data_IF_087659170427
#
_entry.id   IF_087659170427
#
_cell.length_a   1.000
_cell.length_b   1.000
_cell.length_c   1.000
_cell.angle_alpha   90.00
_cell.angle_beta   90.00
_cell.angle_gamma   90.00
#
_symmetry.space_group_name_H-M   'P 1'
#
loop_
_entity.id
_entity.type
_entity.pdbx_description
1 polymer ?
#
# COMPACT_ATOMS: atom_id res chain seq x y z
N UNK A 1 -9.22 13.80 -71.85
CA UNK A 1 -9.04 12.59 -71.69
C UNK A 1 -9.71 12.01 -70.73
N UNK A 2 -11.53 11.52 -71.14
CA UNK A 2 -11.62 10.66 -71.64
C UNK A 2 -10.85 9.21 -71.35
N UNK A 3 -11.57 8.19 -70.75
CA UNK A 3 -13.05 7.54 -70.27
C UNK A 3 -13.24 6.06 -69.92
N UNK A 4 -13.85 5.40 -69.12
CA UNK A 4 -14.07 4.26 -68.50
C UNK A 4 -13.77 3.74 -67.81
N UNK A 5 -14.00 2.87 -66.78
CA UNK A 5 -15.18 2.24 -66.89
C UNK A 5 -14.58 0.77 -66.31
N UNK A 6 -15.41 0.01 -65.31
CA UNK A 6 -16.43 -0.04 -65.04
C UNK A 6 -17.11 -1.45 -64.02
N UNK A 7 -17.60 -1.36 -63.15
CA UNK A 7 -18.38 -2.77 -62.36
C UNK A 7 -17.41 -3.95 -61.65
N UNK A 8 -17.61 -4.10 -61.04
CA UNK A 8 -18.96 -4.32 -60.02
C UNK A 8 -19.55 -5.52 -58.58
N UNK A 9 -20.17 -5.67 -57.78
CA UNK A 9 -21.13 -6.39 -56.91
C UNK A 9 -20.23 -6.91 -56.10
N UNK A 10 -21.09 -6.14 -54.60
CA UNK A 10 -21.33 -6.70 -53.46
C UNK A 10 -22.61 -7.58 -54.02
N UNK A 11 -23.09 -9.33 -53.29
CA UNK A 11 -23.84 -8.82 -51.93
C UNK A 11 -23.28 -9.61 -50.82
N UNK A 12 -24.03 -9.88 -49.73
CA UNK A 12 -25.18 -9.23 -49.10
C UNK A 12 -25.26 -10.22 -47.63
N UNK A 13 -26.33 -9.94 -46.93
CA UNK A 13 -26.45 -10.35 -45.39
C UNK A 13 -27.67 -11.62 -45.50
N UNK A 14 -27.83 -12.08 -44.08
CA UNK A 14 -29.23 -13.01 -43.98
C UNK A 14 -28.74 -13.81 -43.00
N UNK A 15 -28.76 -13.84 -41.61
CA UNK A 15 -30.16 -14.56 -40.76
C UNK A 15 -30.60 -15.80 -41.07
N UNK A 16 -30.92 -16.74 -39.36
CA UNK A 16 -31.71 -16.72 -38.92
C UNK A 16 -31.35 -18.37 -37.93
N UNK A 17 -32.21 -18.22 -37.16
CA UNK A 17 -31.76 -19.53 -35.74
C UNK A 17 -32.82 -20.77 -35.87
N UNK A 18 -33.33 -21.46 -35.11
CA UNK A 18 -32.87 -22.77 -34.59
C UNK A 18 -33.37 -23.62 -34.43
N UNK A 19 -33.19 -24.90 -34.03
CA UNK A 19 -34.23 -25.94 -33.67
C UNK A 19 -33.12 -27.20 -33.01
N UNK A 20 -33.05 -27.94 -31.97
CA UNK A 20 -33.99 -28.51 -31.12
C UNK A 20 -34.23 -30.29 -31.44
N UNK A 21 -34.36 -30.69 -30.08
CA UNK A 21 -35.18 -31.85 -30.06
C UNK A 21 -34.29 -33.53 -30.67
N UNK A 22 -34.77 -34.36 -29.27
CA UNK A 22 -34.76 -35.84 -29.44
C UNK A 22 -33.72 -36.85 -28.75
N UNK A 23 -34.27 -37.03 -26.96
CA UNK A 23 -34.72 -37.89 -26.31
C UNK A 23 -34.52 -39.22 -26.11
N UNK A 24 -34.49 -39.90 -25.32
CA UNK A 24 -35.20 -41.06 -24.44
C UNK A 24 -33.88 -42.39 -24.48
N UNK A 25 -34.10 -42.98 -23.42
CA UNK A 25 -34.90 -43.05 -22.18
C UNK A 25 -34.70 -44.11 -20.96
N UNK A 26 -35.21 -44.50 -20.04
CA UNK A 26 -35.40 -45.35 -19.12
C UNK A 26 -34.33 -46.43 -18.98
N UNK A 27 -34.08 -47.33 -17.67
CA UNK A 27 -34.94 -47.74 -16.75
C UNK A 27 -34.60 -48.55 -15.70
N UNK A 28 -34.87 -48.68 -14.13
CA UNK A 28 -34.71 -49.79 -13.42
C UNK A 28 -33.62 -49.90 -12.53
N UNK A 29 -33.98 -49.56 -11.04
CA UNK A 29 -34.59 -50.15 -9.77
C UNK A 29 -33.84 -51.88 -9.67
N UNK A 30 -33.23 -52.05 -8.44
CA UNK A 30 -34.06 -51.54 -6.99
C UNK A 30 -33.18 -52.16 -6.30
N UNK A 31 -33.60 -51.76 -4.74
CA UNK A 31 -32.57 -52.68 -3.82
C UNK A 31 -31.22 -52.61 -3.17
N UNK A 32 -31.16 -51.77 -1.52
CA UNK A 32 -31.97 -51.95 -0.56
C UNK A 32 -31.03 -52.78 0.48
N UNK A 33 -30.74 -52.40 1.24
CA UNK A 33 -30.76 -52.79 2.71
C UNK A 33 -30.35 -51.76 3.61
N UNK A 34 -30.69 -51.37 4.93
CA UNK A 34 -30.41 -50.88 6.07
C UNK A 34 -28.82 -51.19 6.62
N UNK A 35 -28.78 -49.89 6.87
CA UNK A 35 -27.85 -49.90 8.12
C UNK A 35 -27.26 -48.23 9.07
N UNK A 36 -28.31 -47.96 10.04
CA UNK A 36 -28.19 -47.24 11.26
C UNK A 36 -27.98 -47.63 11.78
N UNK A 37 -26.45 -47.39 12.94
CA UNK A 37 -26.55 -46.85 13.85
C UNK A 37 -25.64 -45.58 14.40
N UNK A 38 -26.29 -44.96 15.45
CA UNK A 38 -25.96 -44.01 16.13
C UNK A 38 -24.96 -42.78 16.32
N UNK A 39 -25.46 -42.09 16.52
CA UNK A 39 -24.93 -40.91 16.47
C UNK A 39 -24.28 -40.65 18.51
N UNK A 40 -22.77 -40.03 18.42
CA UNK A 40 -23.07 -39.06 19.96
C UNK A 40 -22.32 -37.72 19.57
N UNK A 41 -23.40 -37.20 20.07
CA UNK A 41 -23.34 -35.38 20.14
C UNK A 41 -21.80 -35.58 21.10
N UNK A 42 -20.73 -34.52 20.92
CA UNK A 42 -19.80 -33.93 21.97
C UNK A 42 -19.61 -32.53 21.38
N UNK A 43 -20.04 -31.74 22.07
CA UNK A 43 -20.02 -30.15 21.88
C UNK A 43 -18.20 -30.20 21.90
N UNK A 44 -18.19 -29.29 20.66
CA UNK A 44 -16.49 -28.98 21.12
C UNK A 44 -16.14 -28.01 20.22
N UNK A 45 -16.17 -26.25 20.95
CA UNK A 45 -15.84 -24.74 20.74
C UNK A 45 -14.24 -25.69 20.57
N UNK A 46 -13.98 -25.77 19.38
CA UNK A 46 -12.20 -25.46 18.75
C UNK A 46 -12.07 -24.19 18.66
N UNK A 47 -11.27 -23.62 19.53
CA UNK A 47 -10.64 -22.42 19.41
C UNK A 47 -9.44 -22.61 18.82
N UNK A 48 -9.69 -22.36 17.14
CA UNK A 48 -8.23 -22.37 16.34
C UNK A 48 -7.48 -21.77 16.84
N UNK A 49 -6.25 -22.54 17.60
CA UNK A 49 -5.11 -21.91 18.42
C UNK A 49 -4.44 -21.34 16.99
N UNK A 50 -4.58 -19.91 17.28
CA UNK A 50 -3.32 -19.04 16.19
C UNK A 50 -1.96 -19.78 16.38
N UNK A 51 -1.44 -19.73 14.65
CA UNK A 51 -0.19 -19.95 14.75
C UNK A 51 1.06 -19.47 15.02
N UNK A 52 1.97 -19.68 15.38
CA UNK A 52 3.01 -18.99 16.08
C UNK A 52 3.21 -17.69 14.76
N UNK A 53 3.56 -17.70 13.98
CA UNK A 53 3.81 -16.88 12.59
C UNK A 53 2.23 -15.46 12.64
N UNK A 54 1.57 -15.83 12.75
CA UNK A 54 0.05 -15.37 12.67
C UNK A 54 0.08 -14.41 14.07
N UNK A 55 0.49 -15.21 15.54
CA UNK A 55 0.63 -14.45 16.46
C UNK A 55 1.74 -13.13 16.46
N UNK A 56 3.39 -13.32 15.85
CA UNK A 56 4.28 -12.90 15.54
C UNK A 56 3.51 -11.59 14.54
N UNK A 57 3.10 -11.90 13.61
CA UNK A 57 2.54 -10.85 12.73
C UNK A 57 1.40 -10.00 13.75
N UNK A 58 0.59 -10.50 14.41
CA UNK A 58 -0.37 -9.45 15.09
C UNK A 58 0.16 -8.88 16.05
N UNK A 59 1.09 -9.28 16.85
CA UNK A 59 2.18 -8.93 17.79
C UNK A 59 2.95 -7.21 17.17
N UNK A 60 3.41 -7.32 15.66
CA UNK A 60 4.09 -6.58 15.29
C UNK A 60 2.52 -5.04 14.61
N UNK A 61 1.65 -5.51 14.76
CA UNK A 61 0.50 -4.56 13.59
C UNK A 61 -0.28 -4.50 14.70
N UNK A 62 -0.16 -4.97 16.28
CA UNK A 62 -1.39 -4.35 17.72
C UNK A 62 -0.01 -3.37 18.81
N UNK A 63 1.37 -2.69 17.88
CA UNK A 63 2.22 -2.13 18.29
C UNK A 63 3.02 -2.22 19.52
N UNK A 64 2.75 -3.58 19.96
CA UNK A 64 4.24 -3.83 20.79
C UNK A 64 4.94 -3.95 20.08
N UNK A 65 6.08 -3.18 19.85
CA UNK A 65 7.46 -3.34 19.83
C UNK A 65 8.27 -4.57 20.73
N UNK A 66 9.14 -4.81 20.51
CA UNK A 66 9.51 -5.78 21.13
C UNK A 66 10.34 -5.27 22.54
N UNK A 67 9.56 -5.54 23.58
CA UNK A 67 9.43 -4.59 24.60
C UNK A 67 11.08 -5.17 24.94
N UNK A 68 11.71 -3.94 26.28
CA UNK A 68 13.26 -4.27 26.56
C UNK A 68 13.69 -5.18 27.63
N UNK A 69 14.58 -6.04 27.30
CA UNK A 69 15.22 -7.01 28.35
C UNK A 69 15.66 -5.95 29.31
N UNK A 70 15.14 -6.08 30.97
CA UNK A 70 15.36 -5.42 31.85
C UNK A 70 14.50 -4.70 32.80
N UNK A 71 13.71 -4.57 33.87
CA UNK A 71 13.71 -3.81 34.48
C UNK A 71 14.50 -3.99 35.78
N UNK A 72 13.95 -2.80 36.95
CA UNK A 72 13.83 -1.58 37.16
C UNK A 72 14.24 -0.49 37.95
N UNK A 73 14.68 0.56 37.82
CA UNK A 73 14.59 1.49 39.02
C UNK A 73 13.52 2.14 39.55
N UNK A 74 12.88 2.17 40.59
CA UNK A 74 11.85 3.47 40.74
C UNK A 74 11.65 5.05 40.59
N UNK A 75 10.63 5.58 40.31
CA UNK A 75 10.40 6.72 40.56
C UNK A 75 10.64 7.89 41.02
N UNK A 76 10.95 9.10 40.80
CA UNK A 76 10.35 9.75 40.99
C UNK A 76 9.16 11.15 40.17
N UNK A 77 7.81 11.38 41.23
CA UNK A 77 7.22 11.86 40.60
C UNK A 77 7.15 13.47 40.61
N UNK A 78 6.45 14.44 39.58
CA UNK A 78 6.49 15.24 38.80
C UNK A 78 6.62 16.85 39.60
N UNK A 79 7.69 17.78 38.65
CA UNK A 79 7.28 19.24 38.85
C UNK A 79 5.88 19.18 37.56
N UNK A 80 5.25 20.00 38.42
CA UNK A 80 3.88 20.87 37.91
C UNK A 80 4.85 21.95 37.08
N UNK A 81 4.08 22.07 35.40
CA UNK A 81 4.30 23.28 34.93
C UNK A 81 3.07 23.57 34.15
N UNK A 82 3.05 24.72 34.14
CA UNK A 82 1.45 25.73 33.64
C UNK A 82 1.37 25.48 32.35
N UNK A 83 -0.41 26.45 32.20
CA UNK A 83 -0.86 25.81 31.40
C UNK A 83 -0.09 26.96 30.18
N UNK A 84 0.28 26.74 28.51
CA UNK A 84 0.72 27.46 27.61
C UNK A 84 -0.44 27.42 26.83
N UNK A 85 -0.82 29.15 26.65
CA UNK A 85 -1.72 29.37 25.95
C UNK A 85 -1.90 29.22 24.65
N UNK A 86 -2.71 29.03 23.93
CA UNK A 86 -2.77 28.52 22.26
C UNK A 86 -2.71 29.55 21.72
N UNK A 87 -2.08 29.47 20.34
CA UNK A 87 -1.74 30.55 19.46
C UNK A 87 -2.90 30.58 18.57
N UNK A 88 -3.14 32.40 18.65
CA UNK A 88 -4.38 32.33 17.64
C UNK A 88 -4.58 32.47 16.20
N UNK A 89 -5.75 32.19 15.14
CA UNK A 89 -5.99 31.34 13.83
C UNK A 89 -4.58 32.41 12.74
N UNK A 90 -3.80 31.60 12.56
CA UNK A 90 -3.12 32.09 11.62
C UNK A 90 -3.71 32.33 10.15
N UNK A 91 -3.18 33.49 9.74
CA UNK A 91 -3.95 34.15 8.42
C UNK A 91 -3.56 32.99 7.20
N UNK A 92 -4.02 32.67 6.71
CA UNK A 92 -3.76 31.72 4.70
C UNK A 92 -2.97 32.72 4.10
N UNK A 93 -1.27 32.17 3.71
CA UNK A 93 -0.69 32.44 2.78
C UNK A 93 0.64 33.01 3.43
N UNK A 94 1.48 32.22 3.72
CA UNK A 94 3.29 32.91 3.25
C UNK A 94 3.30 31.29 3.16
N UNK A 95 3.29 30.63 2.14
CA UNK A 95 3.61 29.54 2.19
C UNK A 95 5.27 29.24 1.60
N UNK A 96 6.38 28.51 2.22
CA UNK A 96 7.63 28.72 2.07
C UNK A 96 7.89 28.57 0.53
N UNK A 97 7.81 29.32 0.02
CA UNK A 97 8.21 29.58 -1.32
C UNK A 97 9.78 29.69 -1.14
N UNK A 98 10.82 29.78 -0.74
CA UNK A 98 12.19 29.87 -0.49
C UNK A 98 13.11 28.67 -1.33
N UNK A 99 13.82 29.22 -2.28
CA UNK A 99 14.66 28.43 -2.54
C UNK A 99 15.75 26.98 -1.55
N UNK A 100 16.13 26.42 -1.71
CA UNK A 100 17.55 25.78 -1.07
C UNK A 100 18.66 26.05 -1.21
N UNK A 101 19.07 26.62 -0.52
CA UNK A 101 20.16 27.48 -0.22
C UNK A 101 21.13 26.24 -1.31
N UNK A 102 21.39 24.94 -1.04
CA UNK A 102 22.04 23.70 -1.55
C UNK A 102 21.16 22.94 -2.18
N UNK A 103 21.03 22.99 -3.51
CA UNK A 103 20.09 21.36 -3.59
C UNK A 103 20.43 20.09 -3.02
N UNK A 104 19.90 19.62 -2.80
CA UNK A 104 19.92 18.09 -2.23
C UNK A 104 20.60 17.28 -3.27
N UNK A 105 21.48 15.92 -3.36
CA UNK A 105 22.10 15.17 -4.05
C UNK A 105 20.95 14.06 -4.35
N UNK A 106 20.92 13.51 -5.98
CA UNK A 106 19.70 12.17 -6.08
C UNK A 106 20.49 11.35 -5.17
N UNK A 107 21.17 10.72 -4.87
CA UNK A 107 21.97 9.57 -3.72
C UNK A 107 21.26 9.99 -2.07
N UNK A 108 21.62 11.37 -1.49
CA UNK A 108 21.01 11.79 -0.52
C UNK A 108 19.18 11.93 -0.24
N UNK A 109 18.71 11.93 -1.33
CA UNK A 109 17.27 11.62 -1.78
C UNK A 109 16.71 10.47 -1.73
N UNK A 110 17.74 9.79 -2.56
CA UNK A 110 17.51 8.24 -2.86
C UNK A 110 17.57 7.35 -0.82
N UNK A 111 18.53 7.95 -0.34
CA UNK A 111 18.96 7.12 0.33
C UNK A 111 17.81 7.18 1.87
N UNK A 112 17.58 8.77 1.95
CA UNK A 112 16.84 9.31 3.15
C UNK A 112 15.25 8.33 2.78
N UNK A 113 14.89 8.57 1.42
CA UNK A 113 13.08 7.99 0.97
C UNK A 113 13.70 6.39 1.28
N UNK A 114 14.76 5.93 1.30
CA UNK A 114 14.83 4.43 1.89
C UNK A 114 14.72 4.30 3.23
N UNK A 115 15.87 4.98 3.35
CA UNK A 115 15.56 4.23 4.80
C UNK A 115 14.48 5.13 5.97
N UNK A 116 13.67 5.80 5.40
CA UNK A 116 12.22 6.26 6.37
C UNK A 116 11.61 4.83 5.50
N UNK A 117 10.99 4.89 4.45
CA UNK A 117 10.30 3.73 4.08
C UNK A 117 10.95 2.74 4.54
N UNK A 118 12.19 1.69 4.89
CA UNK A 118 12.36 0.91 5.80
C UNK A 118 11.61 1.05 7.37
N UNK A 119 12.28 2.29 7.87
CA UNK A 119 12.13 2.53 9.19
C UNK A 119 10.18 2.74 9.58
N UNK A 120 9.51 3.33 8.68
CA UNK A 120 7.89 2.86 8.78
C UNK A 120 7.08 1.68 8.42
N UNK A 121 7.77 0.91 7.53
CA UNK A 121 6.97 -0.13 6.79
C UNK A 121 7.58 -1.40 7.62
N UNK A 122 8.44 -1.77 8.27
CA UNK A 122 9.75 -2.57 8.43
C UNK A 122 9.84 -3.76 7.21
N UNK A 123 10.40 -4.96 7.29
CA UNK A 123 10.32 -5.84 6.78
C UNK A 123 10.35 -7.26 6.50
N UNK A 124 9.22 -7.76 6.35
CA UNK A 124 8.78 -8.76 7.16
C UNK A 124 8.51 -9.47 5.43
N UNK A 125 9.71 -10.95 5.68
CA UNK A 125 10.16 -11.81 4.50
C UNK A 125 9.38 -12.88 4.31
N UNK A 126 8.28 -13.24 5.37
CA UNK A 126 7.17 -14.12 4.94
C UNK A 126 5.89 -13.74 4.35
N UNK A 127 4.94 -13.72 3.12
CA UNK A 127 4.01 -12.75 2.79
C UNK A 127 2.81 -13.47 4.46
N UNK A 128 2.03 -12.14 4.29
CA UNK A 128 0.80 -12.32 5.66
C UNK A 128 -0.39 -11.11 4.94
N UNK A 129 -1.42 -11.44 5.14
CA UNK A 129 -2.81 -10.84 4.66
C UNK A 129 -2.69 -10.10 6.63
N UNK A 130 -2.53 -8.37 5.93
CA UNK A 130 -3.27 -7.67 7.09
C UNK A 130 -4.12 -7.62 8.04
N UNK A 131 -4.19 -8.32 8.96
CA UNK A 131 -5.67 -8.53 10.00
C UNK A 131 -6.03 -7.49 10.99
N UNK A 132 -6.86 -6.86 10.77
CA UNK A 132 -7.52 -5.87 12.05
C UNK A 132 -8.77 -7.24 12.72
N UNK A 133 -9.11 -7.58 14.22
CA UNK A 133 -9.93 -7.89 14.61
C UNK A 133 -10.43 -9.70 14.29
N UNK A 134 -9.38 -9.81 13.67
CA UNK A 134 -9.54 -11.03 13.33
C UNK A 134 -9.65 -11.61 12.04
N UNK A 135 -10.33 -9.98 11.40
CA UNK A 135 -10.99 -10.46 9.91
C UNK A 135 -9.64 -9.36 9.24
N UNK A 136 -9.53 -10.37 7.89
CA UNK A 136 -8.92 -9.48 6.88
C UNK A 136 -9.58 -8.03 6.98
N UNK A 137 -8.43 -7.04 6.78
CA UNK A 137 -8.67 -5.52 6.56
C UNK A 137 -9.09 -5.32 4.88
N UNK A 138 -10.28 -4.98 5.08
CA UNK A 138 -10.83 -4.75 3.60
C UNK A 138 -10.33 -4.30 2.43
N UNK A 139 -9.79 -5.06 1.82
CA UNK A 139 -9.63 -4.52 0.09
C UNK A 139 -7.37 -5.30 0.21
N UNK A 140 -7.57 -5.35 1.47
CA UNK A 140 -5.82 -5.71 1.61
C UNK A 140 -5.20 -6.99 1.11
N UNK A 141 -4.63 -7.40 0.41
CA UNK A 141 -4.40 -8.82 -0.43
C UNK A 141 -3.11 -9.25 0.36
N UNK A 142 -2.41 -10.18 0.00
CA UNK A 142 -0.81 -10.40 0.53
C UNK A 142 -0.01 -9.45 0.52
N UNK A 143 0.71 -9.30 1.56
CA UNK A 143 1.54 -8.31 1.73
C UNK A 143 2.96 -8.99 2.11
N UNK A 144 3.96 -8.47 1.69
CA UNK A 144 5.75 -8.69 1.92
C UNK A 144 6.25 -7.59 1.77
N UNK A 145 7.64 -7.87 2.57
CA UNK A 145 9.24 -7.15 2.50
C UNK A 145 8.58 -6.19 3.02
N UNK A 146 8.75 -4.78 2.92
CA UNK A 146 8.62 -3.58 3.35
C UNK A 146 7.19 -2.48 2.69
N UNK A 147 6.15 -4.18 3.27
CA UNK A 147 4.60 -3.59 3.12
C UNK A 147 4.10 -3.81 1.63
N UNK A 148 4.29 -3.73 0.52
CA UNK A 148 4.26 -4.48 -0.42
C UNK A 148 3.04 -5.30 -0.47
N UNK A 149 2.08 -4.68 -1.28
CA UNK A 149 0.86 -5.24 -1.62
C UNK A 149 0.84 -5.94 -2.82
N UNK A 150 0.86 -7.50 -2.75
CA UNK A 150 1.16 -8.37 -3.89
C UNK A 150 0.00 -8.32 -4.92
N UNK A 151 -1.12 -8.24 -4.54
CA UNK A 151 -2.55 -8.39 -5.10
C UNK A 151 -2.29 -6.80 -6.28
N UNK A 152 -1.75 -5.43 -6.08
CA UNK A 152 -1.46 -4.84 -6.79
C UNK A 152 -0.93 -4.41 -8.48
N UNK A 153 0.05 -5.92 -8.26
CA UNK A 153 1.09 -5.84 -9.02
C UNK A 153 1.09 -7.44 -9.90
N UNK A 154 1.38 -7.35 -11.16
CA UNK A 154 1.94 -8.24 -11.69
C UNK A 154 2.70 -8.56 -12.38
N UNK A 155 3.77 -9.92 -12.55
CA UNK A 155 4.78 -10.32 -12.78
C UNK A 155 5.16 -9.33 -14.25
N UNK A 156 4.63 -9.15 -15.16
CA UNK A 156 4.96 -8.15 -15.94
C UNK A 156 5.77 -6.79 -15.38
N UNK A 157 4.90 -5.78 -14.78
CA UNK A 157 5.13 -4.79 -14.12
C UNK A 157 6.45 -4.97 -13.31
N UNK A 158 6.42 -5.83 -12.38
CA UNK A 158 7.66 -6.10 -11.64
C UNK A 158 8.54 -5.89 -12.79
N UNK A 159 8.46 -6.92 -13.50
CA UNK A 159 9.93 -6.94 -14.44
C UNK A 159 10.28 -5.92 -15.54
N UNK A 160 9.35 -5.07 -15.75
CA UNK A 160 9.84 -3.79 -16.38
C UNK A 160 10.29 -2.93 -15.24
N UNK A 161 10.33 -2.70 -13.70
CA UNK A 161 10.65 -1.95 -12.60
C UNK A 161 11.99 -2.45 -12.19
N UNK A 162 12.76 -4.08 -13.16
CA UNK A 162 13.80 -4.39 -13.13
C UNK A 162 13.72 -5.51 -11.72
N UNK A 163 12.78 -6.09 -11.18
CA UNK A 163 12.50 -6.98 -10.36
C UNK A 163 13.40 -8.05 -11.01
N UNK A 164 14.29 -8.91 -10.39
CA UNK A 164 15.19 -9.94 -10.81
C UNK A 164 14.01 -10.95 -10.80
N UNK A 165 14.22 -11.99 -11.77
CA UNK A 165 13.33 -13.39 -12.02
C UNK A 165 13.72 -14.24 -10.87
N UNK A 166 14.33 -14.58 -10.36
CA UNK A 166 13.95 -15.30 -9.03
C UNK A 166 12.97 -14.35 -7.83
N UNK A 167 13.33 -13.51 -7.48
CA UNK A 167 11.70 -12.33 -6.96
C UNK A 167 10.84 -13.13 -7.36
N UNK A 168 10.49 -12.17 -8.80
CA UNK A 168 8.98 -12.69 -9.51
C UNK A 168 8.73 -13.70 -9.00
N UNK A 169 9.12 -15.15 -9.41
CA UNK A 169 8.94 -16.02 -9.49
C UNK A 169 8.44 -16.55 -8.04
N UNK A 170 9.12 -16.31 -6.83
CA UNK A 170 9.31 -16.47 -5.53
C UNK A 170 8.15 -15.58 -5.36
N UNK A 171 7.40 -14.48 -5.20
CA UNK A 171 6.10 -13.55 -5.15
C UNK A 171 4.90 -14.21 -6.07
N UNK A 172 5.08 -14.91 -7.55
CA UNK A 172 3.93 -15.18 -8.50
C UNK A 172 3.16 -15.81 -8.15
N UNK A 173 3.12 -16.58 -6.79
CA UNK A 173 1.75 -17.24 -6.29
C UNK A 173 0.53 -16.42 -5.81
N UNK A 174 1.04 -14.98 -5.39
CA UNK A 174 0.29 -13.88 -4.65
C UNK A 174 -0.22 -12.83 -5.68
N UNK A 175 0.74 -12.28 -6.79
CA UNK A 175 0.49 -11.67 -7.81
C UNK A 175 -0.87 -11.47 -8.12
N UNK A 176 -1.07 -10.19 -8.27
CA UNK A 176 -2.96 -9.55 -8.34
C UNK A 176 -3.83 -10.35 -8.18
N UNK A 177 -3.79 -11.13 -6.83
CA UNK A 177 -4.95 -11.40 -5.97
C UNK A 177 -5.59 -11.07 -5.41
N UNK A 178 -6.67 -10.74 -4.99
CA UNK A 178 -7.59 -9.75 -4.10
C UNK A 178 -7.34 -11.10 -2.57
N UNK A 179 -7.56 -10.52 -1.61
CA UNK A 179 -7.90 -11.21 -0.07
C UNK A 179 -8.03 -12.23 -0.08
N UNK A 180 -9.07 -12.83 -0.71
CA UNK A 180 -9.34 -14.14 -0.59
C UNK A 180 -9.10 -15.04 -1.59
N UNK A 181 -8.17 -14.80 -2.52
CA UNK A 181 -7.54 -15.19 -3.52
C UNK A 181 -6.42 -15.73 -3.18
N UNK A 182 -5.67 -14.45 -1.78
CA UNK A 182 -4.59 -14.76 -1.58
C UNK A 182 -4.34 -15.69 -0.48
N UNK A 183 -5.48 -15.48 0.40
CA UNK A 183 -5.60 -16.98 1.11
C UNK A 183 -5.73 -17.97 0.98
N UNK A 184 -6.67 -18.32 -0.21
CA UNK A 184 -6.66 -19.36 -0.82
C UNK A 184 -5.21 -19.69 -1.15
N UNK A 185 -4.67 -19.34 -2.11
CA UNK A 185 -3.68 -19.42 -2.29
C UNK A 185 -2.92 -19.67 -1.28
N UNK A 186 -2.36 -18.82 0.14
CA UNK A 186 -2.00 -19.48 1.08
C UNK A 186 -1.92 -20.97 1.48
N UNK A 187 -3.01 -21.40 1.77
CA UNK A 187 -3.54 -22.28 2.40
C UNK A 187 -3.44 -23.35 1.77
N UNK A 188 -3.49 -23.23 0.10
CA UNK A 188 -3.20 -24.28 -0.47
C UNK A 188 -1.67 -24.26 -0.09
N UNK A 189 -0.47 -23.80 -0.59
CA UNK A 189 0.57 -23.93 0.33
C UNK A 189 1.20 -24.41 1.16
N UNK A 190 0.19 -24.20 2.13
CA UNK A 190 0.43 -25.08 3.43
C UNK A 190 -0.06 -25.92 3.22
N UNK A 191 -1.10 -26.51 2.76
CA UNK A 191 -1.49 -28.40 2.68
C UNK A 191 -0.36 -28.88 1.90
N UNK A 192 0.31 -28.38 1.37
CA UNK A 192 1.82 -29.03 0.37
C UNK A 192 3.42 -28.90 1.46
N UNK A 193 3.31 -27.97 2.51
CA UNK A 193 4.24 -27.62 3.90
C UNK A 193 4.61 -26.72 3.19
N UNK A 194 4.77 -25.90 1.93
CA UNK A 194 5.08 -24.68 1.46
C UNK A 194 4.70 -23.26 2.17
N UNK A 195 5.75 -22.44 2.11
CA UNK A 195 4.43 -21.05 2.02
C UNK A 195 5.58 -19.93 1.51
N UNK A 196 5.07 -19.22 1.23
CA UNK A 196 5.85 -17.93 0.17
C UNK A 196 6.62 -17.04 1.45
N UNK A 197 8.00 -16.84 1.21
CA UNK A 197 9.07 -16.53 2.05
C UNK A 197 10.41 -16.27 1.28
N UNK A 198 10.59 -14.97 1.35
CA UNK A 198 11.55 -14.21 0.52
C UNK A 198 13.22 -14.28 1.40
N UNK A 199 14.37 -14.29 0.31
CA UNK A 199 15.61 -14.49 0.89
C UNK A 199 15.75 -12.16 1.86
N UNK A 200 16.41 -12.62 2.89
CA UNK A 200 16.62 -11.10 3.03
C UNK A 200 17.44 -10.01 1.58
N UNK A 201 18.23 -11.03 0.78
CA UNK A 201 18.36 -10.10 -0.73
C UNK A 201 17.31 -10.13 -1.33
N UNK A 202 16.35 -10.93 -1.45
CA UNK A 202 15.62 -10.80 -2.18
C UNK A 202 14.72 -9.90 -2.36
N UNK A 203 14.18 -9.84 -0.70
CA UNK A 203 13.00 -8.71 -0.07
C UNK A 203 13.83 -7.24 -0.07
N UNK A 204 15.69 -7.61 -0.08
CA UNK A 204 16.12 -6.07 -0.06
C UNK A 204 15.84 -5.09 -1.90
N UNK A 205 15.76 -6.45 -2.71
CA UNK A 205 15.84 -5.85 -4.32
C UNK A 205 14.38 -5.66 -4.73
N UNK A 206 13.56 -6.30 -3.70
CA UNK A 206 11.84 -6.14 -4.41
C UNK A 206 11.87 -4.64 -3.47
N UNK A 207 11.83 -3.88 -2.66
CA UNK A 207 11.94 -3.16 -1.95
C UNK A 207 12.67 -2.34 -2.39
N UNK A 208 13.70 -2.06 -2.78
CA UNK A 208 14.73 -1.03 -3.41
C UNK A 208 14.26 -0.65 -5.00
N UNK A 209 13.33 -1.58 -5.67
CA UNK A 209 12.64 -1.36 -6.90
C UNK A 209 11.41 -0.56 -6.76
N UNK A 210 10.50 -1.12 -5.89
CA UNK A 210 9.34 -0.65 -5.35
C UNK A 210 9.56 1.02 -4.63
N UNK A 211 11.13 1.47 -4.01
CA UNK A 211 10.66 2.51 -3.92
C UNK A 211 11.19 3.73 -4.65
N UNK A 212 11.97 3.08 -5.34
CA UNK A 212 12.23 3.46 -6.29
C UNK A 212 11.00 4.39 -7.49
N UNK A 213 10.23 3.24 -7.85
CA UNK A 213 8.82 3.34 -8.54
C UNK A 213 8.49 4.29 -7.81
N UNK A 214 8.00 4.08 -6.75
CA UNK A 214 7.05 5.06 -5.89
C UNK A 214 7.11 6.58 -5.80
N UNK A 215 8.62 6.79 -5.66
CA UNK A 215 9.50 8.05 -5.54
C UNK A 215 9.11 8.69 -6.94
N UNK A 216 9.26 7.84 -8.18
CA UNK A 216 9.32 8.66 -9.46
C UNK A 216 8.37 8.35 -9.69
N UNK A 217 6.38 8.21 -8.87
CA UNK A 217 5.61 8.35 -9.23
C UNK A 217 5.30 9.36 -8.51
N UNK A 218 5.77 9.85 -7.48
CA UNK A 218 5.28 10.85 -6.20
C UNK A 218 5.91 11.67 -7.19
N UNK A 219 7.01 12.36 -8.02
CA UNK A 219 7.64 12.89 -8.70
C UNK A 219 6.70 13.45 -9.69
N UNK A 220 5.84 12.33 -10.78
CA UNK A 220 5.19 12.38 -11.84
C UNK A 220 3.92 13.21 -11.47
N UNK A 221 3.43 12.53 -10.27
CA UNK A 221 2.34 12.96 -9.64
C UNK A 221 2.21 14.69 -9.09
N UNK A 222 3.34 14.75 -8.73
CA UNK A 222 3.52 16.21 -8.12
C UNK A 222 3.80 17.26 -9.52
N UNK A 223 4.79 16.93 -10.22
CA UNK A 223 4.75 17.99 -11.17
C UNK A 223 4.12 18.57 -12.15
N UNK A 224 2.75 17.39 -12.28
CA UNK A 224 1.93 17.13 -13.62
C UNK A 224 0.15 17.92 -12.55
N UNK A 225 0.72 18.11 -11.03
CA UNK A 225 -0.57 18.31 -10.21
C UNK A 225 -0.93 19.68 -10.70
N UNK A 226 -2.78 19.31 -10.52
CA UNK A 226 -3.23 20.86 -11.33
C UNK A 226 -2.74 21.92 -10.48
N UNK A 227 -3.02 21.64 -8.89
CA UNK A 227 -2.90 23.31 -7.90
C UNK A 227 -1.40 23.22 -8.10
N UNK A 228 -0.48 22.86 -8.45
CA UNK A 228 1.17 23.05 -8.67
C UNK A 228 1.47 24.32 -9.78
N UNK A 229 0.70 24.97 -10.05
CA UNK A 229 0.41 25.85 -10.75
C UNK A 229 -0.07 26.97 -10.26
N UNK A 230 0.71 28.38 -10.74
CA UNK A 230 0.35 29.55 -10.75
C UNK A 230 -1.02 29.89 -11.87
N UNK A 231 -1.22 31.20 -11.26
CA UNK A 231 -2.91 31.78 -12.23
C UNK A 231 -2.49 31.92 -13.39
N UNK A 232 -1.43 31.85 -14.30
CA UNK A 232 -0.49 31.88 -15.45
C UNK A 232 -0.51 30.27 -15.71
N UNK A 233 -0.87 29.07 -15.01
CA UNK A 233 -0.59 27.96 -15.72
C UNK A 233 1.06 27.22 -15.56
N UNK A 234 1.94 28.24 -14.50
CA UNK A 234 3.33 27.93 -14.79
C UNK A 234 3.38 27.18 -13.74
N UNK A 235 4.57 26.13 -13.72
CA UNK A 235 4.65 25.30 -12.51
C UNK A 235 5.32 26.26 -11.11
N UNK A 236 4.55 25.94 -9.79
CA UNK A 236 4.92 26.60 -8.91
C UNK A 236 6.21 26.33 -8.67
N UNK A 237 6.75 25.11 -8.40
CA UNK A 237 7.72 23.85 -7.97
C UNK A 237 7.80 22.75 -8.50
N UNK A 238 8.96 22.26 -8.85
CA UNK A 238 9.15 20.80 -9.66
C UNK A 238 9.64 20.35 -8.15
N UNK A 239 8.79 18.77 -8.12
CA UNK A 239 9.66 17.63 -6.93
C UNK A 239 10.98 17.59 -6.71
N UNK A 240 11.76 17.95 -7.17
CA UNK A 240 13.29 17.73 -7.33
C UNK A 240 14.08 19.25 -6.99
N UNK A 241 13.07 20.04 -6.71
CA UNK A 241 13.17 21.26 -6.04
C UNK A 241 12.90 21.67 -4.69
N UNK A 242 12.25 20.32 -4.26
CA UNK A 242 12.04 20.24 -2.25
C UNK A 242 12.77 19.63 -1.83
N UNK A 243 13.27 20.06 -0.59
CA UNK A 243 13.84 19.12 0.45
C UNK A 243 13.92 17.62 0.39
N UNK A 244 15.08 17.09 0.24
CA UNK A 244 14.78 15.69 0.54
C UNK A 244 14.08 14.97 1.45
N UNK A 245 13.37 15.75 2.53
CA UNK A 245 12.40 15.09 3.67
C UNK A 245 11.21 15.28 3.12
N UNK A 246 11.19 16.22 2.71
CA UNK A 246 9.35 16.56 1.96
C UNK A 246 9.71 15.67 0.59
N UNK A 247 10.19 15.30 -0.16
CA UNK A 247 10.66 14.21 -1.21
C UNK A 247 10.09 13.00 -0.25
N UNK A 248 10.81 12.30 0.31
CA UNK A 248 10.74 11.03 1.00
C UNK A 248 9.18 11.19 1.95
N UNK A 249 8.58 11.93 2.78
CA UNK A 249 7.31 12.04 2.89
C UNK A 249 6.44 12.20 2.04
N UNK A 250 6.76 12.89 1.19
CA UNK A 250 5.44 12.97 -0.03
C UNK A 250 5.39 11.40 -0.65
N UNK A 251 6.66 10.48 -1.12
CA UNK A 251 6.72 9.03 -0.81
C UNK A 251 6.28 8.42 -0.12
N UNK A 252 6.38 8.52 1.00
CA UNK A 252 5.88 7.63 2.07
C UNK A 252 4.28 7.59 1.96
N UNK A 253 3.70 8.54 1.99
CA UNK A 253 2.26 8.76 1.79
C UNK A 253 1.39 8.02 0.60
N UNK A 254 2.59 8.23 -0.43
CA UNK A 254 2.29 7.52 -1.98
C UNK A 254 2.01 6.23 -1.81
N UNK A 255 3.25 6.01 -1.08
CA UNK A 255 3.31 4.61 -1.51
C UNK A 255 2.19 3.43 -0.23
N UNK A 256 2.17 3.92 1.21
CA UNK A 256 1.09 3.36 1.59
C UNK A 256 -0.49 3.72 1.21
N UNK A 257 -0.60 4.57 0.50
CA UNK A 257 -1.99 4.27 -0.19
C UNK A 257 -2.16 3.96 -1.45
N UNK A 258 -1.05 4.21 -2.35
CA UNK A 258 -1.14 3.77 -3.72
C UNK A 258 -1.78 4.76 -4.75
N UNK A 259 -2.26 5.61 -4.12
CA UNK A 259 -3.00 6.93 -4.54
C UNK A 259 -3.64 8.15 -3.56
N UNK A 260 -2.82 9.54 -4.58
CA UNK A 260 -3.82 10.60 -4.47
C UNK A 260 -4.74 11.18 -3.78
N UNK A 261 -5.61 10.26 -4.34
CA UNK A 261 -6.93 10.55 -4.49
C UNK A 261 -7.57 9.58 -3.23
N UNK A 262 -6.18 9.01 -2.05
CA UNK A 262 -6.76 8.94 -1.14
C UNK A 262 -7.06 9.83 0.12
N UNK A 263 -5.74 11.12 -0.24
CA UNK A 263 -5.52 11.43 0.51
C UNK A 263 -5.58 13.33 -0.09
N UNK A 264 -6.69 13.51 -0.72
CA UNK A 264 -6.57 14.18 -0.86
C UNK A 264 -6.31 16.14 -0.82
N UNK A 265 -6.58 15.77 0.63
CA UNK A 265 -6.17 17.56 1.08
C UNK A 265 -4.29 17.53 1.37
N UNK A 266 -4.09 16.42 2.19
CA UNK A 266 -2.63 16.52 2.12
C UNK A 266 -2.25 16.48 0.75
N UNK A 267 -2.46 16.22 -0.04
CA UNK A 267 -1.95 16.06 -1.65
C UNK A 267 -2.16 18.02 -2.08
N UNK A 268 -3.23 18.18 -2.03
CA UNK A 268 -3.64 19.28 -2.24
C UNK A 268 -2.76 20.69 -2.04
N UNK A 269 -2.76 20.21 -0.57
CA UNK A 269 -1.97 21.49 0.38
C UNK A 269 -0.15 21.35 0.03
N UNK A 270 0.20 20.11 -0.38
CA UNK A 270 1.21 20.30 -1.00
C UNK A 270 1.70 20.42 -1.93
N UNK A 271 1.23 20.26 -2.58
CA UNK A 271 0.83 20.91 -4.14
C UNK A 271 1.10 22.53 -4.51
N UNK A 272 0.16 22.97 -3.80
CA UNK A 272 0.34 24.11 -3.79
C UNK A 272 1.17 25.51 -3.08
N UNK A 273 2.44 24.68 -2.07
CA UNK A 273 3.07 24.95 -1.43
C UNK A 273 2.59 25.50 -0.03
N UNK A 274 1.77 25.28 0.14
CA UNK A 274 0.85 25.38 1.48
C UNK A 274 1.09 24.44 2.66
N UNK A 275 2.53 24.07 3.10
CA UNK A 275 3.58 23.18 3.84
C UNK A 275 3.34 23.49 5.35
N UNK A 276 2.52 24.21 5.93
CA UNK A 276 2.35 24.39 7.27
C UNK A 276 0.79 23.91 7.12
N UNK A 277 -0.15 23.81 5.79
CA UNK A 277 -1.28 22.56 6.04
C UNK A 277 -0.92 21.66 5.60
N UNK A 278 -0.52 21.15 5.17
CA UNK A 278 0.26 19.84 4.68
C UNK A 278 0.79 18.59 6.30
N UNK A 279 1.69 19.47 6.69
CA UNK A 279 1.89 19.06 8.09
C UNK A 279 0.68 19.07 8.97
N UNK A 280 0.08 19.93 9.25
CA UNK A 280 -1.39 19.82 9.33
C UNK A 280 -2.04 18.33 9.64
N UNK A 281 -1.92 18.56 8.42
CA UNK A 281 -3.04 17.52 7.83
C UNK A 281 -2.59 16.12 8.18
N UNK A 282 -1.02 15.90 7.81
CA UNK A 282 -0.64 14.68 8.43
C UNK A 282 -0.39 14.12 10.08
N UNK A 283 -0.59 15.42 10.81
CA UNK A 283 -0.90 15.21 12.48
C UNK A 283 -2.07 15.27 12.30
N UNK A 284 -3.21 15.59 11.77
CA UNK A 284 -4.72 15.35 11.95
C UNK A 284 -5.56 14.12 10.59
N UNK A 285 -4.35 13.26 10.60
CA UNK A 285 -4.63 12.46 9.20
C UNK A 285 -6.43 11.45 9.59
N UNK A 286 -6.62 11.34 10.20
CA UNK A 286 -7.65 10.58 10.61
C UNK A 286 -8.11 11.39 12.30
N UNK A 287 -9.49 11.70 12.00
CA UNK A 287 -10.46 11.87 13.71
C UNK A 287 -10.76 10.77 14.37
N UNK A 288 -10.30 9.60 13.79
CA UNK A 288 -10.50 8.50 14.63
C UNK A 288 -9.17 8.24 15.52
N UNK A 289 -9.78 8.05 16.87
CA UNK A 289 -8.26 7.86 18.23
C UNK A 289 -8.20 6.76 18.12
N UNK A 290 -8.54 5.77 16.83
CA UNK A 290 -7.77 4.48 17.42
C UNK A 290 -6.94 4.23 15.58
N UNK A 291 -6.91 5.15 15.00
CA UNK A 291 -6.01 5.03 14.03
C UNK A 291 -4.76 4.65 13.99
N UNK A 292 -4.41 3.56 13.69
CA UNK A 292 -3.12 2.83 14.02
C UNK A 292 -1.82 3.36 13.55
N UNK A 293 -1.93 4.86 12.60
CA UNK A 293 -1.02 5.00 11.79
C UNK A 293 -0.54 6.63 12.05
N UNK A 294 -1.46 6.92 13.37
CA UNK A 294 -1.24 8.20 13.55
C UNK A 294 0.75 8.56 13.94
N UNK A 295 1.16 7.74 14.79
CA UNK A 295 2.70 7.43 14.49
C UNK A 295 3.35 7.72 13.37
N UNK A 296 2.78 6.79 12.77
CA UNK A 296 3.68 6.89 10.98
C UNK A 296 3.20 8.69 10.38
N UNK A 297 2.33 8.76 10.46
CA UNK A 297 2.07 10.17 10.06
C UNK A 297 2.27 11.56 10.97
N UNK A 298 2.40 11.10 11.75
CA UNK A 298 3.52 12.40 12.98
C UNK A 298 4.70 12.16 12.43
N UNK A 299 5.70 11.10 12.22
CA UNK A 299 6.91 11.16 11.76
C UNK A 299 7.23 11.93 10.41
N UNK A 300 6.45 11.39 9.73
CA UNK A 300 5.84 11.71 8.18
C UNK A 300 5.77 13.80 8.56
N UNK A 301 5.23 13.99 9.34
CA UNK A 301 4.89 15.75 9.79
C UNK A 301 6.17 16.18 10.28
N UNK A 302 6.97 15.32 10.83
CA UNK A 302 8.39 15.76 11.74
C UNK A 302 9.27 16.25 10.74
N UNK A 303 9.23 14.96 9.80
CA UNK A 303 10.19 14.95 8.66
C UNK A 303 10.17 16.47 7.19
N UNK A 304 8.66 16.39 6.97
CA UNK A 304 7.95 17.95 6.24
C UNK A 304 8.90 18.70 7.00
N UNK A 305 8.19 18.79 8.49
CA UNK A 305 8.79 20.32 9.25
C UNK A 305 10.34 20.41 8.70
N UNK A 306 11.07 19.56 8.95
CA UNK A 306 12.25 19.22 8.69
C UNK A 306 12.54 20.14 7.63
N UNK A 307 12.44 19.33 6.46
CA UNK A 307 12.27 19.99 4.80
C UNK A 307 11.81 22.01 5.19
N UNK A 308 10.71 22.28 5.92
CA UNK A 308 10.34 23.71 5.46
C UNK A 308 10.97 24.19 6.77
N UNK A 309 11.71 23.86 7.93
CA UNK A 309 12.34 24.60 8.29
C UNK A 309 14.13 24.81 7.54
N UNK A 310 14.12 23.85 6.55
CA UNK A 310 15.26 24.45 5.67
C UNK A 310 15.36 25.03 4.09
N UNK A 311 14.04 25.32 4.25
CA UNK A 311 13.29 26.46 3.26
C UNK A 311 13.49 27.92 3.68
N UNK A 312 13.10 27.85 4.77
CA UNK A 312 13.13 29.30 5.27
C UNK A 312 14.52 29.92 5.97
N UNK A 313 15.77 29.28 5.68
CA UNK A 313 16.88 29.63 6.29
C UNK A 313 17.85 30.39 4.99
#
# INVERSE_FOLDING_TARGET
MVERGNDGRKPGAGTAEPSSAGASGGSGTAGGTDDQPDQPGLNGTGSLQEGPLQRAARTFLEGAGPGPLTEPEEPEQPRTAEPVAAPDAATPGKGGNGVLATPDTPEDINRLTAETLRALEGNILSAYIPMKDGKPMDNSSATIGAGIDLGQWNAEKLRELGVREDVINAVRPLLGKNAVQARQAMDDLAAENAHLQLTAEQASQLNERMFTHFKELARQQFNSAPHNTDAQGKPLRKFEELPKEMQAALTSVLYQHGSTKKFPKFWEHSTRGDWDGAIRELRNFSSSPDYKYHTRRNKEADLMQQGLDRLRQ
#
